data_IF_761172286417
#
_entry.id   IF_761172286417
#
_cell.length_a   1.000
_cell.length_b   1.000
_cell.length_c   1.000
_cell.angle_alpha   90.00
_cell.angle_beta   90.00
_cell.angle_gamma   90.00
#
_symmetry.space_group_name_H-M   'P 1'
#
loop_
_entity.id
_entity.type
_entity.pdbx_description
1 polymer ?
#
# COMPACT_ATOMS: atom_id res chain seq x y z
N UNK A 1 -18.10 -29.18 48.78
CA UNK A 1 -18.65 -28.00 47.70
C UNK A 1 -17.56 -27.27 46.74
N UNK A 2 -16.55 -27.12 46.91
CA UNK A 2 -15.40 -26.73 46.40
C UNK A 2 -14.75 -27.14 44.99
N UNK A 3 -14.96 -28.49 44.84
CA UNK A 3 -14.49 -29.22 43.66
C UNK A 3 -15.86 -28.53 42.84
N UNK A 4 -17.19 -29.11 43.15
CA UNK A 4 -18.36 -28.52 42.23
C UNK A 4 -18.59 -26.37 42.03
N UNK A 5 -17.66 -26.07 42.68
CA UNK A 5 -17.58 -24.06 42.17
C UNK A 5 -16.24 -24.19 41.08
N UNK A 6 -15.06 -25.06 41.07
CA UNK A 6 -14.15 -25.09 40.40
C UNK A 6 -14.20 -25.77 39.03
N UNK A 7 -15.11 -26.65 39.09
CA UNK A 7 -15.69 -27.65 37.70
C UNK A 7 -16.75 -26.34 37.13
N UNK A 8 -18.03 -25.65 38.16
CA UNK A 8 -19.01 -24.69 37.20
C UNK A 8 -18.08 -23.76 36.43
N UNK A 9 -16.80 -22.71 37.43
CA UNK A 9 -16.16 -21.64 36.82
C UNK A 9 -15.55 -22.41 35.59
N UNK A 10 -14.86 -23.52 35.24
CA UNK A 10 -14.33 -23.70 34.28
C UNK A 10 -15.32 -24.39 32.88
N UNK A 11 -16.43 -24.50 33.27
CA UNK A 11 -17.26 -24.91 32.47
C UNK A 11 -17.84 -23.26 31.98
N UNK A 12 -18.00 -22.00 32.87
CA UNK A 12 -18.41 -20.95 32.29
C UNK A 12 -17.21 -20.02 31.42
N UNK A 13 -16.05 -20.60 32.29
CA UNK A 13 -14.84 -20.01 30.92
C UNK A 13 -15.03 -20.39 29.67
N UNK A 14 -15.34 -21.46 29.97
CA UNK A 14 -15.49 -22.72 28.17
C UNK A 14 -16.48 -22.06 27.77
N UNK A 15 -16.99 -21.56 27.95
CA UNK A 15 -18.94 -21.19 27.31
C UNK A 15 -18.64 -19.43 26.82
N UNK A 16 -17.93 -19.17 27.43
CA UNK A 16 -17.65 -17.45 26.81
C UNK A 16 -16.21 -17.83 25.85
N UNK A 17 -15.72 -19.00 25.90
CA UNK A 17 -14.80 -19.00 24.37
C UNK A 17 -16.04 -18.84 22.98
N UNK A 18 -16.79 -19.20 23.09
CA UNK A 18 -17.47 -19.46 21.86
C UNK A 18 -18.11 -18.46 21.32
N UNK A 19 -18.25 -17.11 21.93
CA UNK A 19 -18.43 -15.58 21.23
C UNK A 19 -17.50 -15.21 20.48
N UNK A 20 -15.93 -15.84 20.62
CA UNK A 20 -14.91 -14.58 20.13
C UNK A 20 -14.79 -14.77 18.96
N UNK A 21 -16.14 -14.58 17.85
CA UNK A 21 -16.03 -15.07 16.15
C UNK A 21 -16.56 -13.13 15.99
N UNK A 22 -15.59 -11.97 16.39
CA UNK A 22 -16.23 -10.96 16.32
C UNK A 22 -15.50 -10.27 15.46
N UNK A 23 -15.15 -10.64 14.50
CA UNK A 23 -14.44 -10.46 13.60
C UNK A 23 -14.79 -10.79 12.16
N UNK A 24 -15.88 -9.93 11.88
CA UNK A 24 -15.95 -10.17 10.22
C UNK A 24 -14.72 -10.15 9.14
N UNK A 25 -15.10 -10.91 8.53
CA UNK A 25 -13.64 -11.22 7.19
C UNK A 25 -13.62 -9.82 6.10
N UNK A 26 -12.08 -9.85 6.09
CA UNK A 26 -12.02 -8.66 4.88
C UNK A 26 -13.01 -8.40 4.05
N UNK A 27 -13.88 -7.16 4.27
CA UNK A 27 -14.67 -7.38 2.86
C UNK A 27 -13.82 -6.40 1.81
N UNK A 28 -14.01 -7.28 0.98
CA UNK A 28 -13.65 -6.60 -0.14
C UNK A 28 -14.50 -5.90 -1.20
N UNK A 29 -14.80 -4.71 -1.99
CA UNK A 29 -15.31 -3.96 -2.49
C UNK A 29 -15.74 -4.98 -3.96
N UNK A 30 -16.66 -4.30 -4.21
CA UNK A 30 -17.54 -5.31 -5.87
C UNK A 30 -16.18 -4.98 -6.78
N UNK A 31 -16.74 -6.14 -7.33
CA UNK A 31 -15.20 -5.99 -8.87
C UNK A 31 -14.82 -4.90 -9.87
N UNK A 32 -16.23 -4.24 -9.98
CA UNK A 32 -16.26 -2.65 -10.86
C UNK A 32 -14.83 -1.75 -10.07
N UNK A 33 -15.71 -1.82 -8.53
CA UNK A 33 -14.84 -0.87 -7.98
C UNK A 33 -13.54 -0.83 -8.15
N UNK A 34 -13.53 -2.23 -7.81
CA UNK A 34 -11.65 -2.97 -8.00
C UNK A 34 -11.16 -2.68 -8.99
N UNK A 35 -11.27 -2.50 -10.52
CA UNK A 35 -10.80 -2.11 -11.39
C UNK A 35 -10.79 -1.22 -11.74
N UNK A 36 -12.08 -0.16 -11.88
CA UNK A 36 -11.68 1.57 -11.67
C UNK A 36 -10.55 1.77 -10.67
N UNK A 37 -10.15 1.63 -9.41
CA UNK A 37 -9.25 1.67 -8.64
C UNK A 37 -7.71 1.14 -8.98
N UNK A 38 -7.57 -0.08 -9.68
CA UNK A 38 -6.44 -0.63 -10.40
C UNK A 38 -6.15 -0.38 -11.88
N UNK A 39 -7.12 0.27 -12.25
CA UNK A 39 -6.42 1.24 -13.35
C UNK A 39 -5.43 1.54 -13.81
N UNK A 40 -4.43 1.63 -14.70
CA UNK A 40 -3.09 2.32 -14.63
C UNK A 40 -3.29 3.57 -14.78
N UNK A 41 -2.94 4.04 -14.03
CA UNK A 41 -2.50 5.76 -13.82
C UNK A 41 -1.89 6.13 -15.30
N UNK A 42 -2.21 7.69 -15.13
CA UNK A 42 -1.43 7.80 -16.51
C UNK A 42 -0.39 8.49 -15.92
N UNK A 43 0.31 8.46 -17.36
CA UNK A 43 1.84 8.78 -17.04
C UNK A 43 2.24 10.21 -16.80
N UNK A 44 2.93 10.67 -16.31
CA UNK A 44 4.15 11.49 -15.83
C UNK A 44 4.84 12.15 -16.60
N UNK A 45 4.61 13.18 -17.96
CA UNK A 45 5.44 13.72 -18.88
C UNK A 45 6.46 14.27 -18.63
N UNK A 46 7.80 14.34 -19.25
CA UNK A 46 8.86 15.56 -18.80
C UNK A 46 9.18 15.85 -20.37
N UNK A 47 9.48 17.01 -20.38
CA UNK A 47 9.61 17.32 -22.41
C UNK A 47 11.43 17.44 -21.63
N UNK A 48 12.37 16.82 -23.20
CA UNK A 48 14.19 17.65 -23.13
C UNK A 48 14.14 18.70 -23.45
N UNK A 49 14.89 19.60 -22.65
CA UNK A 49 14.87 21.09 -23.39
C UNK A 49 15.41 21.39 -24.47
N UNK A 50 15.67 20.41 -25.52
CA UNK A 50 15.96 20.39 -26.71
C UNK A 50 14.53 19.79 -27.46
N UNK A 51 13.60 19.73 -27.17
CA UNK A 51 12.40 19.41 -27.52
C UNK A 51 12.24 18.13 -28.88
N UNK A 52 13.21 16.79 -28.03
CA UNK A 52 13.77 16.11 -29.26
C UNK A 52 12.69 14.74 -28.58
N UNK A 53 12.51 14.68 -27.31
CA UNK A 53 12.32 13.67 -26.21
C UNK A 53 11.29 14.06 -25.67
N UNK A 54 10.18 13.24 -24.62
CA UNK A 54 9.65 12.93 -23.82
C UNK A 54 9.65 12.01 -22.88
N UNK A 55 10.33 12.32 -21.61
CA UNK A 55 10.22 11.27 -20.40
C UNK A 55 8.79 10.95 -20.27
N UNK A 56 8.28 9.32 -19.97
CA UNK A 56 6.89 8.91 -19.85
C UNK A 56 7.58 8.07 -18.31
N UNK A 57 6.86 8.82 -17.07
CA UNK A 57 7.18 8.06 -15.45
C UNK A 57 5.88 7.50 -15.33
N UNK A 58 6.06 6.04 -15.27
CA UNK A 58 4.78 5.55 -14.69
C UNK A 58 4.32 5.75 -13.00
N UNK A 59 3.80 6.78 -12.33
CA UNK A 59 3.54 6.52 -11.00
C UNK A 59 2.89 5.13 -10.14
N UNK A 60 3.52 4.90 -9.35
CA UNK A 60 2.95 3.87 -8.50
C UNK A 60 1.61 4.14 -7.32
N UNK A 61 0.44 4.13 -7.53
CA UNK A 61 -0.47 4.89 -6.80
C UNK A 61 -0.67 4.63 -5.19
N UNK A 62 -1.03 2.73 -5.51
CA UNK A 62 -0.51 1.87 -4.23
C UNK A 62 0.40 1.13 -3.79
N UNK A 63 1.50 1.49 -3.13
CA UNK A 63 2.25 1.13 -2.78
C UNK A 63 2.21 -0.33 -1.88
N UNK A 64 2.71 -1.12 -1.64
CA UNK A 64 2.63 -2.21 -0.98
C UNK A 64 2.47 -1.98 0.51
N UNK A 65 1.61 -3.40 0.95
CA UNK A 65 1.74 -3.25 2.56
C UNK A 65 3.36 -3.01 3.62
N UNK A 66 4.44 -4.22 2.33
CA UNK A 66 5.38 -4.16 3.23
C UNK A 66 6.06 -2.87 3.11
N UNK A 67 5.79 -1.95 2.04
CA UNK A 67 6.68 -0.86 2.10
C UNK A 67 5.92 0.62 2.98
N UNK A 68 4.79 0.35 3.10
CA UNK A 68 3.73 0.98 3.91
C UNK A 68 4.27 0.85 5.58
N UNK A 69 4.39 -0.46 5.64
CA UNK A 69 5.40 -0.74 6.98
C UNK A 69 6.54 -1.03 7.39
N UNK A 70 7.10 -0.20 6.73
CA UNK A 70 8.23 0.38 6.99
C UNK A 70 8.55 1.20 8.01
N UNK A 71 10.06 1.05 8.60
CA UNK A 71 10.34 2.06 9.95
C UNK A 71 10.18 3.60 10.04
N UNK A 72 9.33 4.43 10.23
CA UNK A 72 9.25 5.69 10.35
C UNK A 72 9.53 6.44 11.73
N UNK A 73 10.58 7.44 11.10
CA UNK A 73 11.27 8.00 12.55
C UNK A 73 10.43 9.63 12.45
N UNK A 74 9.89 10.05 13.71
CA UNK A 74 9.46 11.61 13.91
C UNK A 74 10.04 12.55 14.24
N UNK A 75 11.06 12.86 13.45
CA UNK A 75 11.98 14.01 14.04
C UNK A 75 11.54 15.48 13.80
N UNK A 76 11.64 16.66 14.32
CA UNK A 76 11.07 17.79 14.11
C UNK A 76 10.04 18.42 13.08
N UNK A 77 8.87 17.12 13.32
CA UNK A 77 7.76 16.97 12.47
C UNK A 77 8.25 16.82 10.94
N UNK A 78 8.69 16.02 10.75
CA UNK A 78 9.21 15.48 9.49
C UNK A 78 9.08 13.82 9.74
N UNK A 79 8.74 12.73 9.10
CA UNK A 79 8.67 11.56 8.82
C UNK A 79 9.75 10.91 7.80
N UNK A 80 10.99 10.21 8.50
CA UNK A 80 12.13 10.24 8.26
C UNK A 80 11.83 8.47 8.18
N UNK A 81 12.21 7.96 6.67
CA UNK A 81 12.72 6.27 7.22
C UNK A 81 14.49 6.48 7.10
N UNK A 82 14.54 5.55 8.48
CA UNK A 82 16.13 5.22 8.78
C UNK A 82 17.00 4.53 7.73
N UNK A 83 15.93 4.04 6.98
CA UNK A 83 16.88 2.97 5.95
C UNK A 83 17.55 3.66 4.55
N UNK A 84 16.92 4.54 4.15
CA UNK A 84 16.86 5.76 3.09
C UNK A 84 17.48 7.10 3.43
N UNK A 85 17.00 7.37 4.24
CA UNK A 85 17.52 8.63 5.65
C UNK A 85 16.24 9.71 4.23
N UNK A 86 15.26 9.44 3.56
CA UNK A 86 14.72 10.15 3.30
C UNK A 86 12.98 10.15 4.00
N UNK A 87 12.30 10.84 2.79
CA UNK A 87 10.86 10.84 3.05
C UNK A 87 10.15 9.53 3.50
N UNK A 88 9.40 9.15 4.79
CA UNK A 88 8.99 7.68 4.86
C UNK A 88 8.28 7.50 3.75
N UNK A 89 7.47 8.43 3.12
CA UNK A 89 6.40 8.71 1.93
C UNK A 89 6.73 8.91 0.60
N UNK A 90 7.70 8.46 0.40
CA UNK A 90 8.44 8.92 -1.32
C UNK A 90 7.39 8.59 -2.40
N UNK A 91 7.18 9.17 -3.35
CA UNK A 91 6.75 9.30 -4.60
C UNK A 91 7.93 8.05 -5.45
N UNK A 92 7.04 7.53 -6.40
CA UNK A 92 8.28 6.95 -7.34
C UNK A 92 7.74 6.50 -8.67
N UNK A 93 8.47 6.32 -9.49
CA UNK A 93 7.75 5.84 -10.79
C UNK A 93 8.27 4.66 -10.95
N UNK A 94 7.30 3.15 -11.32
CA UNK A 94 7.69 2.03 -11.49
C UNK A 94 8.27 1.55 -13.02
N UNK A 95 7.78 2.61 -13.92
CA UNK A 95 8.29 2.39 -15.57
C UNK A 95 8.56 3.43 -15.95
N UNK A 96 9.69 3.68 -16.90
CA UNK A 96 10.44 4.95 -17.21
C UNK A 96 10.64 4.06 -18.72
N UNK A 97 9.90 5.23 -19.62
CA UNK A 97 10.41 5.07 -21.58
C UNK A 97 10.36 6.62 -21.59
N UNK A 98 11.07 6.64 -22.45
CA UNK A 98 11.78 7.59 -23.53
C UNK A 98 11.12 7.41 -25.01
N UNK A 99 9.93 8.85 -25.36
CA UNK A 99 9.93 8.50 -26.94
C UNK A 99 10.10 9.81 -27.72
N UNK A 100 10.62 9.53 -28.62
CA UNK A 100 10.79 10.38 -29.51
C UNK A 100 9.65 11.48 -29.90
N UNK A 101 9.73 12.66 -30.24
CA UNK A 101 8.68 13.54 -30.85
C UNK A 101 8.52 13.40 -31.92
N UNK A 102 9.83 13.41 -33.30
CA UNK A 102 9.76 13.30 -34.56
C UNK A 102 9.14 12.36 -35.06
N UNK A 103 9.44 10.63 -34.28
CA UNK A 103 8.44 9.50 -34.79
C UNK A 103 7.64 8.84 -33.70
N UNK A 104 7.77 9.06 -33.23
CA UNK A 104 6.78 8.88 -31.67
C UNK A 104 6.92 7.48 -31.20
N UNK A 105 8.21 6.89 -31.61
CA UNK A 105 8.92 5.94 -30.99
C UNK A 105 9.10 5.64 -29.25
N UNK A 106 9.12 4.75 -29.18
CA UNK A 106 9.13 4.75 -27.30
C UNK A 106 10.17 3.31 -27.20
N UNK A 107 10.93 4.00 -26.09
CA UNK A 107 12.50 3.06 -26.19
C UNK A 107 12.17 2.88 -24.76
N UNK A 108 12.25 1.74 -23.83
CA UNK A 108 12.68 1.65 -22.55
C UNK A 108 13.38 1.13 -21.92
#
# INVERSE_FOLDING_TARGET
MKSKIFVLSVTILFLSSLNLFAQSSYKKPPKDVLDVLNAATFPQTSISPAKDKILLLEPLTYPSIAELSQPMLRLAGLRINPNTNGAHRQSYAVKLALKNIADGKETV
#
